data_IF_610865030251
#
_entry.id   IF_610865030251
#
_cell.length_a   1.000
_cell.length_b   1.000
_cell.length_c   1.000
_cell.angle_alpha   90.00
_cell.angle_beta   90.00
_cell.angle_gamma   90.00
#
_symmetry.space_group_name_H-M   'P 1'
#
loop_
_entity.id
_entity.type
_entity.pdbx_description
1 polymer ?
#
# COMPACT_ATOMS: atom_id res chain seq x y z
N UNK A 1 47.47 -6.32 12.29
CA UNK A 1 47.37 -4.85 11.50
C UNK A 1 45.53 -5.29 10.70
N UNK A 2 45.62 -6.44 9.64
CA UNK A 2 44.43 -6.11 8.75
C UNK A 2 43.19 -6.43 9.40
N UNK A 3 42.82 -7.17 10.86
CA UNK A 3 41.50 -7.17 11.72
C UNK A 3 41.71 -6.12 12.19
N UNK A 4 41.92 -5.23 12.46
CA UNK A 4 41.70 -3.91 13.44
C UNK A 4 41.38 -3.25 12.31
N UNK A 5 41.31 -3.23 11.17
CA UNK A 5 40.87 -2.37 9.74
C UNK A 5 39.40 -2.94 9.68
N UNK A 6 39.41 -3.86 9.37
CA UNK A 6 38.10 -4.84 9.35
C UNK A 6 36.83 -4.28 10.51
N UNK A 7 37.30 -4.02 11.70
CA UNK A 7 36.37 -3.93 12.74
C UNK A 7 36.46 -2.78 12.85
N UNK A 8 37.96 -1.62 12.93
CA UNK A 8 36.99 -0.17 12.74
C UNK A 8 36.27 0.37 11.01
N UNK A 9 36.31 -0.76 10.36
CA UNK A 9 35.09 -0.24 9.31
C UNK A 9 33.75 -0.82 9.91
N UNK A 10 33.75 -2.04 10.52
CA UNK A 10 32.53 -2.23 10.71
C UNK A 10 31.74 -1.73 11.76
N UNK A 11 32.63 -1.28 12.86
CA UNK A 11 32.39 -0.02 13.90
C UNK A 11 31.53 1.15 13.17
N UNK A 12 32.51 1.71 12.23
CA UNK A 12 32.32 2.86 11.73
C UNK A 12 30.95 2.85 10.63
N UNK A 13 30.71 1.50 10.18
CA UNK A 13 29.51 1.15 8.94
C UNK A 13 27.89 0.89 9.93
N UNK A 14 28.44 0.48 11.72
CA UNK A 14 27.19 0.23 12.32
C UNK A 14 26.77 1.54 13.03
N UNK A 15 27.84 2.47 13.28
CA UNK A 15 27.38 3.82 13.82
C UNK A 15 26.64 4.56 12.95
N UNK A 16 27.19 4.46 11.65
CA UNK A 16 26.76 5.50 10.79
C UNK A 16 25.28 4.88 10.40
N UNK A 17 24.77 3.17 10.39
CA UNK A 17 23.48 2.69 10.80
C UNK A 17 22.87 3.53 12.39
N UNK A 18 23.07 3.23 13.30
CA UNK A 18 22.39 3.98 13.99
C UNK A 18 22.19 5.44 14.01
N UNK A 19 23.12 6.03 13.46
CA UNK A 19 22.79 7.67 13.72
C UNK A 19 21.86 8.11 11.96
N UNK A 20 22.16 7.24 10.97
CA UNK A 20 20.58 7.03 10.33
C UNK A 20 19.61 7.16 10.53
N UNK A 21 19.63 6.08 12.08
CA UNK A 21 17.86 5.71 11.79
C UNK A 21 17.62 6.55 13.36
N UNK A 22 18.39 7.70 13.16
CA UNK A 22 17.89 8.80 14.32
C UNK A 22 17.77 10.10 13.85
N UNK A 23 17.31 10.02 12.15
CA UNK A 23 17.05 10.92 11.34
C UNK A 23 16.00 11.25 11.28
N UNK A 24 14.93 12.26 12.04
CA UNK A 24 13.60 12.22 11.83
C UNK A 24 12.99 12.23 10.21
N UNK A 25 13.50 12.61 9.43
CA UNK A 25 13.36 12.90 7.93
C UNK A 25 13.30 11.09 7.44
N UNK A 26 14.15 10.30 7.58
CA UNK A 26 14.41 9.10 7.48
C UNK A 26 13.36 8.06 8.34
N UNK A 27 13.17 8.25 9.56
CA UNK A 27 12.01 8.04 10.18
C UNK A 27 10.84 7.73 9.27
N UNK A 28 10.39 9.58 9.27
CA UNK A 28 9.17 10.05 8.36
C UNK A 28 9.32 8.97 6.92
N UNK A 29 9.70 9.43 6.19
CA UNK A 29 10.01 7.93 5.01
C UNK A 29 9.36 6.96 5.16
N UNK A 30 10.23 6.11 5.86
CA UNK A 30 10.11 5.13 6.24
C UNK A 30 8.29 4.40 7.16
N UNK A 31 8.26 5.36 8.04
CA UNK A 31 6.90 5.16 8.33
C UNK A 31 5.59 5.37 7.23
N UNK A 32 6.16 6.74 6.33
CA UNK A 32 5.08 6.67 5.36
C UNK A 32 5.02 5.50 4.73
N UNK A 33 6.32 5.28 4.16
CA UNK A 33 6.40 3.17 3.33
C UNK A 33 5.79 2.58 4.24
N UNK A 34 5.83 2.39 5.44
CA UNK A 34 4.96 1.28 6.22
C UNK A 34 3.70 1.49 6.19
N UNK A 35 2.80 2.36 6.13
CA UNK A 35 1.57 2.83 6.29
C UNK A 35 1.41 2.90 5.12
N UNK A 36 1.43 3.03 3.97
CA UNK A 36 1.46 2.77 2.57
C UNK A 36 0.95 1.07 2.26
N UNK A 37 1.92 0.44 2.85
CA UNK A 37 2.14 -1.33 2.69
C UNK A 37 0.97 -1.57 3.64
N UNK A 38 0.63 -1.03 5.08
CA UNK A 38 -0.59 -1.73 5.81
C UNK A 38 -2.07 -1.44 4.67
N UNK A 39 -2.08 -0.17 4.55
CA UNK A 39 -3.40 0.40 3.58
C UNK A 39 -3.17 -0.59 2.63
N UNK A 40 -2.10 -0.62 1.52
CA UNK A 40 -2.72 -1.42 0.66
C UNK A 40 -2.57 -2.60 0.49
N UNK A 41 -2.22 -3.55 1.73
CA UNK A 41 -2.71 -4.91 2.14
C UNK A 41 -4.00 -4.92 3.00
N UNK A 42 -4.57 -3.33 3.30
CA UNK A 42 -5.82 -3.46 3.97
C UNK A 42 -7.22 -3.32 2.93
N UNK A 43 -6.77 -2.87 1.65
CA UNK A 43 -7.16 -2.89 0.45
C UNK A 43 -8.12 -4.37 -0.07
N UNK A 44 -7.62 -5.06 -0.11
CA UNK A 44 -7.87 -6.49 -0.63
C UNK A 44 -8.87 -7.79 0.65
N UNK A 45 -8.52 -6.49 1.88
CA UNK A 45 -9.41 -6.99 2.68
C UNK A 45 -10.81 -6.80 3.41
N UNK A 46 -10.89 -5.05 2.06
CA UNK A 46 -12.09 -4.51 2.10
C UNK A 46 -12.37 -4.63 1.07
N UNK A 47 -12.09 -5.12 -0.07
CA UNK A 47 -12.58 -5.99 -1.73
C UNK A 47 -12.97 -6.89 -0.52
N UNK A 48 -12.66 -7.82 -0.15
CA UNK A 48 -13.58 -8.98 0.43
C UNK A 48 -14.46 -8.83 1.05
N UNK A 49 -14.70 -8.25 1.96
CA UNK A 49 -15.97 -7.28 2.89
C UNK A 49 -17.02 -6.90 1.57
N UNK A 50 -16.53 -6.20 0.63
CA UNK A 50 -17.46 -5.90 -0.37
C UNK A 50 -18.28 -6.85 -1.28
N UNK A 51 -17.54 -8.22 -1.51
CA UNK A 51 -18.23 -8.50 -2.31
C UNK A 51 -18.94 -9.63 -1.47
N UNK A 52 -18.74 -10.00 -0.27
CA UNK A 52 -19.56 -10.35 0.91
C UNK A 52 -20.66 -9.74 1.08
N UNK A 53 -20.76 -8.43 0.61
CA UNK A 53 -21.95 -7.59 1.17
C UNK A 53 -22.34 -7.54 -0.04
N UNK A 54 -21.97 -7.50 -1.45
CA UNK A 54 -22.68 -7.92 -2.47
C UNK A 54 -23.42 -8.60 -2.59
N UNK A 55 -23.46 -10.36 -1.97
CA UNK A 55 -23.73 -11.24 -2.20
C UNK A 55 -24.93 -11.46 -1.22
N UNK A 56 -24.66 -10.81 -0.18
CA UNK A 56 -25.95 -10.82 0.95
C UNK A 56 -26.83 -9.75 0.43
N UNK A 57 -26.75 -9.05 -0.28
CA UNK A 57 -27.68 -7.64 -0.99
C UNK A 57 -28.06 -6.58 0.30
N UNK A 58 -26.95 -6.50 1.41
CA UNK A 58 -27.14 -5.25 1.59
C UNK A 58 -26.57 -3.96 1.47
N UNK A 59 -27.47 -3.33 0.76
CA UNK A 59 -27.01 -2.19 -0.41
C UNK A 59 -26.29 -0.59 0.60
N UNK A 60 -26.73 -1.01 1.89
CA UNK A 60 -26.26 0.06 3.04
C UNK A 60 -24.78 0.14 3.30
N UNK A 61 -24.35 -1.17 3.40
CA UNK A 61 -22.96 -1.54 3.75
C UNK A 61 -22.31 -1.71 2.25
N UNK A 62 -22.96 -1.66 1.20
CA UNK A 62 -22.02 -1.60 -0.49
C UNK A 62 -21.35 -0.19 -0.30
N UNK A 63 -22.38 0.49 -0.34
CA UNK A 63 -21.78 2.44 -0.27
C UNK A 63 -20.72 2.83 0.67
N UNK A 64 -20.86 2.43 2.08
CA UNK A 64 -19.76 2.33 2.40
C UNK A 64 -18.72 1.64 2.62
N UNK A 65 -18.42 0.70 2.04
CA UNK A 65 -17.40 -0.34 1.39
C UNK A 65 -16.71 0.03 0.18
N UNK A 66 -17.46 1.26 -1.04
CA UNK A 66 -16.77 1.71 -2.11
C UNK A 66 -16.25 3.07 -1.34
N UNK A 67 -16.57 3.52 -0.83
CA UNK A 67 -15.94 4.68 0.02
C UNK A 67 -14.74 4.18 0.50
N UNK A 68 -14.62 3.44 1.37
CA UNK A 68 -13.63 3.03 1.85
C UNK A 68 -12.12 2.25 0.65
N UNK A 69 -13.22 1.73 -0.29
CA UNK A 69 -11.99 1.42 -1.66
C UNK A 69 -11.27 2.66 -2.16
N UNK A 70 -12.61 3.57 -2.31
CA UNK A 70 -12.08 5.16 -2.92
C UNK A 70 -11.04 5.95 -1.99
N UNK A 71 -11.67 5.74 -0.63
CA UNK A 71 -10.41 6.24 0.37
C UNK A 71 -9.10 6.11 -0.07
N UNK A 72 -9.04 4.76 0.52
CA UNK A 72 -7.65 3.47 -0.15
C UNK A 72 -7.07 4.06 -1.31
N UNK A 73 -7.58 4.06 -2.06
CA UNK A 73 -7.46 3.86 -2.83
C UNK A 73 -6.85 5.50 -3.43
N UNK A 74 -6.94 6.03 -2.86
CA UNK A 74 -6.69 7.81 -2.88
C UNK A 74 -5.38 7.45 -2.03
N UNK A 75 -5.31 6.93 -0.61
CA UNK A 75 -4.01 7.41 -0.04
C UNK A 75 -2.89 6.74 -0.46
N UNK A 76 -3.41 5.53 -1.47
CA UNK A 76 -2.28 4.41 -1.65
C UNK A 76 -1.90 5.01 -3.79
N UNK A 77 -2.83 5.84 -3.74
CA UNK A 77 -2.57 6.23 -5.37
C UNK A 77 -1.22 6.42 -5.74
N UNK A 78 -0.11 7.29 -5.32
CA UNK A 78 1.17 6.78 -5.51
C UNK A 78 1.82 5.83 -5.78
N UNK A 79 1.25 4.67 -5.40
CA UNK A 79 1.68 3.53 -5.74
C UNK A 79 0.83 3.04 -6.65
N UNK A 80 -0.42 3.45 -6.37
CA UNK A 80 -1.37 2.88 -7.73
C UNK A 80 -1.05 3.37 -9.02
N UNK A 81 -0.99 4.14 -9.25
CA UNK A 81 -1.19 5.07 -10.28
C UNK A 81 0.67 5.47 -10.67
N UNK A 82 1.34 5.51 -9.69
CA UNK A 82 2.99 6.14 -10.47
C UNK A 82 3.70 5.00 -10.10
N UNK A 83 2.77 3.71 -9.61
CA UNK A 83 3.91 2.37 -10.02
C UNK A 83 5.39 2.88 -8.90
N UNK A 84 5.78 3.95 -7.87
CA UNK A 84 6.77 4.02 -7.15
C UNK A 84 7.19 2.61 -6.95
N UNK A 85 8.35 1.87 -7.10
CA UNK A 85 8.83 0.30 -6.81
C UNK A 85 9.23 0.40 -5.44
N UNK A 86 8.06 -0.03 -4.94
CA UNK A 86 7.81 -0.82 -3.37
C UNK A 86 9.08 -1.48 -3.37
N UNK A 87 10.09 -1.64 -2.30
CA UNK A 87 10.99 -2.28 -1.74
C UNK A 87 10.59 -4.04 -2.06
N UNK A 88 9.40 -4.34 -2.19
CA UNK A 88 8.57 -5.50 -1.88
C UNK A 88 7.85 -5.94 -2.96
N UNK A 89 8.58 -6.77 -3.93
CA UNK A 89 8.28 -7.57 -5.19
C UNK A 89 6.68 -7.76 -5.01
N UNK A 90 6.03 -8.54 -3.76
CA UNK A 90 5.01 -8.74 -3.74
C UNK A 90 3.62 -7.94 -3.12
N UNK A 91 4.31 -6.32 -2.94
CA UNK A 91 3.63 -5.43 -2.89
C UNK A 91 3.19 -4.92 -3.49
N UNK A 92 4.19 -4.44 -4.89
CA UNK A 92 4.26 -4.34 -6.31
C UNK A 92 3.10 -5.04 -7.04
N UNK A 93 3.03 -5.71 -6.98
CA UNK A 93 2.12 -7.20 -7.19
C UNK A 93 0.79 -6.91 -6.93
N UNK A 94 0.88 -6.63 -5.53
CA UNK A 94 -0.64 -6.86 -4.89
C UNK A 94 -1.12 -5.28 -4.86
N UNK A 95 -0.10 -4.20 -5.43
CA UNK A 95 -0.84 -2.82 -6.03
C UNK A 95 -1.30 -2.94 -7.52
N UNK A 96 -0.57 -3.49 -8.31
CA UNK A 96 -1.43 -4.03 -9.74
C UNK A 96 -2.46 -4.83 -9.49
N UNK A 97 -2.61 -5.66 -8.61
CA UNK A 97 -3.72 -6.21 -8.95
C UNK A 97 -4.79 -5.95 -8.62
N UNK A 98 -4.61 -4.68 -7.64
CA UNK A 98 -5.84 -4.10 -6.75
C UNK A 98 -6.09 -2.87 -7.55
N UNK A 99 -4.95 -2.56 -8.52
CA UNK A 99 -5.63 -1.02 -9.56
C UNK A 99 -6.67 -2.01 -10.69
N UNK A 100 -6.24 -3.09 -11.15
CA UNK A 100 -7.08 -3.64 -11.91
C UNK A 100 -8.13 -3.84 -11.20
N UNK A 101 -8.40 -5.18 -10.14
CA UNK A 101 -9.70 -4.61 -9.83
C UNK A 101 -10.67 -3.29 -9.59
N UNK A 102 -9.92 -2.10 -8.96
CA UNK A 102 -10.90 -0.80 -8.85
C UNK A 102 -11.30 -0.95 -10.29
N UNK A 103 -10.24 -0.07 -11.20
CA UNK A 103 -10.59 -0.02 -12.39
C UNK A 103 -11.56 -1.26 -13.55
N UNK A 104 -11.90 -2.21 -13.10
CA UNK A 104 -13.01 -3.67 -13.56
C UNK A 104 -14.21 -2.98 -12.69
N UNK A 105 -14.10 -2.48 -11.31
CA UNK A 105 -15.29 -2.08 -10.83
C UNK A 105 -16.32 -1.11 -10.91
N UNK A 106 -14.98 0.06 -11.06
CA UNK A 106 -15.41 1.40 -11.70
C UNK A 106 -15.94 1.37 -13.27
N UNK A 107 -15.69 0.41 -14.04
CA UNK A 107 -15.97 0.44 -15.25
C UNK A 107 -17.61 -0.25 -15.55
N UNK A 108 -17.52 -1.31 -14.14
CA UNK A 108 -18.63 -2.02 -13.91
C UNK A 108 -19.56 -1.06 -13.39
N UNK A 109 -19.27 -0.33 -12.58
CA UNK A 109 -20.22 0.95 -11.87
C UNK A 109 -20.98 2.41 -12.96
N UNK A 110 -20.16 2.33 -13.67
CA UNK A 110 -20.09 3.00 -14.86
C UNK A 110 -21.46 2.76 -15.72
N UNK A 111 -21.17 1.62 -16.12
CA UNK A 111 -21.84 0.98 -17.02
C UNK A 111 -23.24 0.55 -16.12
N UNK A 112 -23.22 0.14 -15.14
CA UNK A 112 -24.76 -0.05 -14.46
C UNK A 112 -25.47 1.51 -14.54
N UNK A 113 -24.42 2.70 -13.97
CA UNK A 113 -24.98 3.80 -13.66
C UNK A 113 -25.69 4.33 -15.17
N UNK A 114 -24.73 4.03 -16.43
CA UNK A 114 -25.69 4.30 -17.90
C UNK A 114 -26.78 3.28 -18.25
N UNK A 115 -27.08 2.10 -17.91
CA UNK A 115 -28.04 1.17 -18.12
C UNK A 115 -29.03 1.12 -17.37
N UNK A 116 -29.38 2.40 -16.18
CA UNK A 116 -30.01 2.52 -15.36
C UNK A 116 -30.80 3.31 -15.71
#
# INVERSE_FOLDING_TARGET
MAEEHLEAAASGQAKGWFEQRKDPEFRKRQDASLFQAITLVMLPFIWAGFVYSLATGNEGNMNSYSLMILFFSLLNADVLVKGEKLSNKVLNVLARANCVLFFVWALANIVYLIAK
#
